data_IF_960356687430
#
_entry.id   IF_960356687430
#
_cell.length_a   1.000
_cell.length_b   1.000
_cell.length_c   1.000
_cell.angle_alpha   90.00
_cell.angle_beta   90.00
_cell.angle_gamma   90.00
#
_symmetry.space_group_name_H-M   'P 1'
#
loop_
_entity.id
_entity.type
_entity.pdbx_description
1 polymer ?
#
# COMPACT_ATOMS: atom_id res chain seq x y z
N UNK A 1 16.90 7.26 64.39
CA UNK A 1 16.97 7.62 62.56
C UNK A 1 17.91 6.22 61.84
N UNK A 2 17.13 5.23 61.74
CA UNK A 2 17.99 4.09 60.70
C UNK A 2 18.44 5.52 59.37
N UNK A 3 19.94 5.38 59.09
CA UNK A 3 20.14 5.78 57.51
C UNK A 3 20.04 5.01 56.46
N UNK A 4 19.47 5.27 55.59
CA UNK A 4 19.47 4.56 54.98
C UNK A 4 20.77 4.39 53.89
N UNK A 5 21.70 3.73 53.99
CA UNK A 5 22.98 3.37 52.97
C UNK A 5 22.42 3.41 52.13
N UNK A 6 22.18 3.83 51.10
CA UNK A 6 22.07 3.43 49.44
C UNK A 6 23.19 2.65 49.20
N UNK A 7 23.06 1.71 49.22
CA UNK A 7 24.27 0.72 48.80
C UNK A 7 24.92 1.01 47.06
N UNK A 8 26.20 1.56 46.95
CA UNK A 8 26.36 1.37 45.58
C UNK A 8 25.93 0.92 44.52
N UNK A 9 25.99 -0.75 44.45
CA UNK A 9 25.65 -1.45 44.21
C UNK A 9 23.80 -1.62 43.54
N UNK A 10 23.10 -0.75 44.56
CA UNK A 10 21.58 -0.81 44.11
C UNK A 10 21.09 0.05 43.28
N UNK A 11 22.13 1.50 43.49
CA UNK A 11 22.30 2.42 42.48
C UNK A 11 22.50 2.54 40.85
N UNK A 12 23.96 1.40 41.14
CA UNK A 12 24.16 0.76 39.45
C UNK A 12 22.95 -0.65 38.79
N UNK A 13 22.54 -0.83 39.91
CA UNK A 13 21.64 -2.03 39.52
C UNK A 13 20.28 -1.04 38.86
N UNK A 14 19.42 0.07 39.27
CA UNK A 14 18.45 0.90 39.10
C UNK A 14 18.81 1.57 37.77
N UNK A 15 20.58 1.93 37.33
CA UNK A 15 20.63 2.60 35.89
C UNK A 15 20.93 1.63 35.39
N UNK A 16 21.51 0.75 35.16
CA UNK A 16 21.03 -0.57 34.27
C UNK A 16 19.81 -0.63 33.86
N UNK A 17 19.37 -0.92 34.96
CA UNK A 17 17.82 -1.17 34.53
C UNK A 17 16.60 -0.24 34.14
N UNK A 18 17.37 1.03 34.09
CA UNK A 18 17.02 1.84 33.12
C UNK A 18 16.63 1.81 31.80
N UNK A 19 18.41 1.80 31.47
CA UNK A 19 18.89 1.35 29.87
C UNK A 19 18.36 0.77 29.75
N UNK A 20 18.23 -0.55 30.19
CA UNK A 20 17.29 -1.37 29.17
C UNK A 20 16.14 -1.70 29.39
N UNK A 21 15.29 -0.55 29.48
CA UNK A 21 14.23 -0.36 29.93
C UNK A 21 13.65 0.78 28.81
N UNK A 22 14.70 1.36 28.52
CA UNK A 22 14.84 2.74 27.68
C UNK A 22 15.33 2.21 26.73
N UNK A 23 16.28 0.87 26.12
CA UNK A 23 16.61 0.32 25.35
C UNK A 23 15.50 -1.04 24.74
N UNK A 24 14.75 -1.39 25.26
CA UNK A 24 14.04 -1.89 24.94
C UNK A 24 12.60 -1.45 24.82
N UNK A 25 12.16 -0.18 25.42
CA UNK A 25 11.14 0.76 24.13
C UNK A 25 11.19 1.46 22.88
N UNK A 26 12.53 1.53 23.13
CA UNK A 26 13.11 2.14 21.44
C UNK A 26 13.37 0.89 20.67
N UNK A 27 13.72 -0.40 20.77
CA UNK A 27 13.76 -1.41 20.03
C UNK A 27 12.35 -1.90 19.49
N UNK A 28 11.58 -1.83 20.28
CA UNK A 28 9.82 -1.95 19.64
C UNK A 28 9.76 -0.39 18.91
N UNK A 29 10.06 0.50 19.68
CA UNK A 29 9.46 1.10 18.22
C UNK A 29 9.76 1.20 17.10
N UNK A 30 11.26 1.36 16.95
CA UNK A 30 12.22 0.76 15.97
C UNK A 30 11.55 -0.16 15.01
N UNK A 31 11.10 -1.51 15.50
CA UNK A 31 10.58 -2.81 15.09
C UNK A 31 9.21 -2.59 14.32
N UNK A 32 8.36 -1.69 15.00
CA UNK A 32 7.38 -1.06 14.93
C UNK A 32 7.49 -0.09 13.15
N UNK A 33 8.15 0.71 13.64
CA UNK A 33 8.21 1.78 12.48
C UNK A 33 8.85 0.62 10.98
N UNK A 34 9.59 0.17 11.14
CA UNK A 34 10.33 -1.07 10.08
C UNK A 34 9.48 -1.62 9.48
N UNK A 35 8.31 -2.67 10.00
CA UNK A 35 7.34 -3.37 9.83
C UNK A 35 6.53 -2.78 8.62
N UNK A 36 5.71 -1.32 9.64
CA UNK A 36 4.96 -0.51 8.92
C UNK A 36 5.53 -0.19 7.37
N UNK A 37 6.79 -0.06 7.50
CA UNK A 37 7.58 0.85 6.73
C UNK A 37 7.78 -0.39 5.28
N UNK A 38 8.29 -1.54 5.34
CA UNK A 38 7.94 -2.74 4.93
C UNK A 38 6.60 -3.04 4.08
N UNK A 39 5.72 -3.10 5.08
CA UNK A 39 3.85 -3.19 4.08
C UNK A 39 3.66 -1.89 3.45
N UNK A 40 4.31 -0.92 3.87
CA UNK A 40 4.38 0.60 3.09
C UNK A 40 4.63 0.19 1.80
N UNK A 41 5.74 -0.51 1.79
CA UNK A 41 7.06 -0.48 0.51
C UNK A 41 6.58 -2.00 -0.27
N UNK A 42 5.69 -2.52 0.19
CA UNK A 42 5.27 -4.04 -0.22
C UNK A 42 3.94 -3.49 -1.03
N UNK A 43 2.90 -2.58 -0.95
CA UNK A 43 1.68 -2.03 -1.48
C UNK A 43 2.46 -0.94 -2.27
N UNK A 44 3.58 0.14 -2.32
CA UNK A 44 3.79 0.79 -3.42
C UNK A 44 4.52 -0.15 -4.58
N UNK A 45 5.02 -1.31 -4.16
CA UNK A 45 5.89 -1.87 -5.32
C UNK A 45 4.50 -2.58 -6.17
N UNK A 46 3.29 -3.21 -5.50
CA UNK A 46 2.59 -4.20 -6.52
C UNK A 46 1.37 -2.82 -6.95
N UNK A 47 1.55 -1.85 -6.44
CA UNK A 47 0.83 -0.68 -6.98
C UNK A 47 1.53 -0.22 -7.99
N UNK A 48 2.78 0.61 -7.94
CA UNK A 48 3.60 0.29 -9.34
C UNK A 48 3.54 -0.95 -10.42
N UNK A 49 3.37 -2.11 -10.04
CA UNK A 49 2.88 -3.07 -11.01
C UNK A 49 1.93 -3.02 -11.37
N UNK A 50 0.91 -2.82 -10.87
CA UNK A 50 -0.97 -2.61 -11.33
C UNK A 50 -1.00 -1.77 -12.04
N UNK A 51 -0.34 -0.27 -12.08
CA UNK A 51 0.00 1.29 -12.54
C UNK A 51 0.82 0.75 -14.07
N UNK A 52 1.74 0.12 -14.17
CA UNK A 52 2.28 -0.33 -15.39
C UNK A 52 1.44 -1.13 -16.22
N UNK A 53 0.91 -1.93 -15.90
CA UNK A 53 -0.27 -3.06 -16.64
C UNK A 53 -1.08 -2.00 -17.06
N UNK A 54 -1.98 -1.41 -16.18
CA UNK A 54 -2.86 0.08 -16.56
C UNK A 54 -2.55 0.73 -17.65
N UNK A 55 -1.60 1.26 -17.36
CA UNK A 55 -0.71 1.84 -18.80
C UNK A 55 -0.95 1.41 -19.78
N UNK A 56 -0.53 -0.04 -20.15
CA UNK A 56 -0.21 -1.13 -21.34
C UNK A 56 -1.72 -1.18 -22.11
N UNK A 57 -2.70 -1.19 -20.67
CA UNK A 57 -4.05 -1.20 -21.26
C UNK A 57 -4.42 -0.05 -22.13
N UNK A 58 -4.19 0.98 -21.18
CA UNK A 58 -5.05 2.03 -22.29
C UNK A 58 -4.15 2.43 -23.27
N UNK A 59 -2.37 2.11 -23.43
CA UNK A 59 -1.44 2.61 -24.53
C UNK A 59 -2.18 1.64 -25.68
N UNK A 60 -1.99 0.61 -25.28
CA UNK A 60 -2.55 -1.01 -26.06
C UNK A 60 -4.30 -0.48 -26.77
N UNK A 61 -4.72 -0.03 -25.97
CA UNK A 61 -5.99 0.50 -26.95
C UNK A 61 -6.26 1.61 -27.10
N UNK A 62 -6.15 1.70 -28.70
CA UNK A 62 -6.46 3.14 -29.15
C UNK A 62 -8.17 3.78 -29.21
N UNK A 63 -9.36 2.55 -28.79
CA UNK A 63 -10.30 3.21 -28.89
C UNK A 63 -11.12 2.43 -27.52
N UNK A 64 -11.75 3.14 -26.48
CA UNK A 64 -12.22 3.25 -25.11
C UNK A 64 -13.21 2.19 -25.52
N UNK A 65 -13.83 1.78 -26.50
CA UNK A 65 -15.22 0.94 -26.70
C UNK A 65 -14.70 -0.23 -26.87
N UNK A 66 -13.32 -0.60 -27.20
CA UNK A 66 -12.94 -1.56 -27.12
C UNK A 66 -12.01 -2.20 -25.58
N UNK A 67 -11.76 -1.34 -25.09
CA UNK A 67 -11.10 -1.72 -23.10
C UNK A 67 -12.95 -2.17 -22.94
N UNK A 68 -13.77 -2.03 -22.98
CA UNK A 68 -15.13 -2.12 -22.99
C UNK A 68 -15.71 -4.04 -22.34
N UNK A 69 -15.25 -4.13 -23.34
CA UNK A 69 -15.19 -5.93 -23.49
C UNK A 69 -14.56 -7.20 -23.57
N UNK A 70 -12.99 -6.44 -23.02
CA UNK A 70 -12.10 -7.85 -23.20
C UNK A 70 -10.86 -7.64 -22.06
N UNK A 71 -11.51 -7.09 -21.19
CA UNK A 71 -10.07 -6.98 -20.03
C UNK A 71 -11.08 -7.11 -18.40
N UNK A 72 -11.38 -7.99 -17.83
CA UNK A 72 -11.73 -8.48 -16.80
C UNK A 72 -10.40 -10.06 -16.94
N UNK A 73 -9.46 -9.63 -17.37
CA UNK A 73 -8.16 -10.19 -17.68
C UNK A 73 -7.57 -10.65 -16.37
N UNK A 74 -8.01 -10.87 -15.14
CA UNK A 74 -7.09 -10.96 -14.25
C UNK A 74 -5.79 -11.69 -14.56
N UNK A 75 -4.61 -11.24 -13.37
CA UNK A 75 -3.06 -11.23 -14.18
C UNK A 75 -2.37 -11.92 -12.75
N UNK A 76 -1.74 -12.67 -13.16
CA UNK A 76 -0.37 -13.43 -12.19
C UNK A 76 0.50 -12.88 -12.59
N UNK A 77 1.51 -12.41 -11.55
CA UNK A 77 2.79 -11.75 -11.77
C UNK A 77 3.58 -12.14 -10.10
N UNK A 78 4.57 -13.06 -10.13
CA UNK A 78 5.63 -13.53 -9.37
C UNK A 78 4.50 -14.14 -8.50
N UNK A 79 3.54 -15.13 -8.53
CA UNK A 79 2.62 -15.58 -7.36
C UNK A 79 1.83 -14.55 -6.97
N UNK A 80 1.61 -13.28 -7.21
CA UNK A 80 0.86 -12.56 -6.64
C UNK A 80 -0.45 -12.60 -7.84
N UNK A 81 -1.54 -12.60 -7.57
CA UNK A 81 -2.91 -12.63 -8.35
C UNK A 81 -3.47 -10.90 -8.30
N UNK A 82 -4.15 -10.08 -9.68
CA UNK A 82 -4.43 -9.07 -9.49
C UNK A 82 -5.81 -9.29 -10.12
N UNK A 83 -6.91 -8.76 -9.59
CA UNK A 83 -8.48 -8.55 -10.27
C UNK A 83 -8.23 -7.75 -11.16
N UNK A 84 -8.83 -7.31 -12.03
CA UNK A 84 -9.18 -6.25 -12.94
C UNK A 84 -10.69 -5.92 -13.67
N UNK A 85 -11.24 -4.82 -12.97
CA UNK A 85 -12.60 -4.68 -13.31
C UNK A 85 -12.71 -3.59 -13.98
N UNK A 86 -13.91 -2.93 -15.28
CA UNK A 86 -13.96 -2.13 -15.40
C UNK A 86 -15.51 -2.01 -15.34
N UNK A 87 -15.50 -0.24 -14.61
CA UNK A 87 -17.36 0.01 -14.43
C UNK A 87 -17.18 1.26 -14.69
N UNK A 88 -18.72 0.88 -15.56
CA UNK A 88 -19.18 2.36 -16.17
C UNK A 88 -20.11 2.95 -14.69
N UNK A 89 -19.39 4.46 -14.89
CA UNK A 89 -20.19 4.93 -14.22
C UNK A 89 -20.95 5.72 -15.05
N UNK A 90 -22.40 6.64 -14.62
CA UNK A 90 -23.37 7.00 -15.24
C UNK A 90 -24.02 8.28 -14.67
N UNK A 91 -23.20 8.49 -13.36
CA UNK A 91 -23.19 10.06 -12.79
C UNK A 91 -22.45 11.21 -12.94
N UNK A 92 -23.55 12.07 -13.77
CA UNK A 92 -23.55 13.26 -14.48
C UNK A 92 -22.56 13.61 -15.90
N UNK A 93 -21.29 12.31 -15.84
CA UNK A 93 -20.68 12.70 -17.70
C UNK A 93 -20.16 10.76 -17.45
N UNK A 94 -21.17 10.35 -18.32
CA UNK A 94 -20.80 8.82 -18.50
C UNK A 94 -18.88 8.86 -18.58
N UNK A 95 -18.64 7.36 -17.60
CA UNK A 95 -17.23 7.39 -18.22
C UNK A 95 -17.27 6.13 -17.51
N UNK A 96 -15.63 5.03 -18.36
CA UNK A 96 -15.30 4.22 -17.67
C UNK A 96 -14.12 3.94 -16.62
N UNK A 97 -14.32 3.16 -15.21
CA UNK A 97 -13.30 3.28 -14.38
C UNK A 97 -12.51 1.74 -14.46
N UNK A 98 -11.18 1.92 -14.94
CA UNK A 98 -10.07 0.74 -14.92
C UNK A 98 -10.03 0.92 -13.13
N UNK A 99 -10.21 -0.29 -12.26
CA UNK A 99 -10.22 -0.69 -11.05
C UNK A 99 -9.09 -2.05 -10.90
N UNK A 100 -7.96 -2.30 -10.20
CA UNK A 100 -7.17 -3.07 -10.01
C UNK A 100 -6.81 -3.45 -8.78
N UNK A 101 -7.07 -4.90 -8.19
CA UNK A 101 -7.42 -5.15 -6.82
C UNK A 101 -6.33 -5.98 -6.64
N UNK A 102 -6.11 -6.23 -5.45
CA UNK A 102 -4.89 -7.57 -4.67
C UNK A 102 -5.68 -8.14 -3.55
N UNK A 103 -6.14 -9.16 -3.32
CA UNK A 103 -6.54 -9.83 -1.81
C UNK A 103 -7.74 -8.83 -1.20
N UNK A 104 -8.56 -8.21 -2.13
CA UNK A 104 -9.50 -7.47 -1.74
C UNK A 104 -9.11 -5.86 -1.23
N UNK A 105 -7.80 -5.16 -1.68
CA UNK A 105 -6.80 -4.11 -1.65
C UNK A 105 -7.21 -3.76 -2.93
N UNK A 106 -7.95 -1.93 -3.28
CA UNK A 106 -7.65 -1.13 -4.39
C UNK A 106 -6.50 -0.80 -4.82
N UNK A 107 -5.55 -0.96 -5.53
CA UNK A 107 -4.09 -0.64 -5.65
C UNK A 107 -4.26 0.92 -6.54
N UNK A 108 -5.27 -0.16 -7.38
CA UNK A 108 -5.19 1.39 -8.61
C UNK A 108 -6.42 1.18 -9.26
N UNK A 109 -7.24 3.17 -9.61
CA UNK A 109 -7.95 3.48 -9.86
C UNK A 109 -8.38 4.69 -11.02
N UNK A 110 -8.39 4.23 -12.41
CA UNK A 110 -8.42 5.29 -13.80
C UNK A 110 -9.67 5.44 -14.06
N UNK A 111 -9.99 6.25 -13.76
CA UNK A 111 -11.22 7.11 -14.99
C UNK A 111 -10.89 7.19 -16.75
N UNK A 112 -11.61 6.77 -17.07
CA UNK A 112 -11.49 6.92 -18.75
C UNK A 112 -12.19 7.47 -19.15
N UNK A 113 -12.53 8.96 -19.74
CA UNK A 113 -13.22 9.43 -20.45
C UNK A 113 -12.88 9.78 -21.63
N UNK A 114 -14.01 9.20 -22.66
CA UNK A 114 -14.47 9.26 -23.86
C UNK A 114 -14.84 10.89 -24.37
N UNK A 115 -12.76 11.29 -25.24
CA UNK A 115 -13.16 12.69 -26.10
C UNK A 115 -14.39 12.90 -26.31
N UNK A 116 -15.01 13.81 -25.97
CA UNK A 116 -15.84 14.38 -26.90
C UNK A 116 -15.14 15.01 -28.12
N UNK A 117 -15.36 15.10 -29.31
CA UNK A 117 -14.81 15.53 -30.13
C UNK A 117 -15.17 16.65 -30.23
N UNK A 118 -14.66 18.13 -29.29
CA UNK A 118 -14.79 19.04 -29.80
C UNK A 118 -14.79 19.63 -31.07
N UNK A 119 -15.26 19.71 -31.78
CA UNK A 119 -15.81 20.22 -33.33
C UNK A 119 -15.34 21.69 -33.09
#
# INVERSE_FOLDING_TARGET
MRKIETSKPFAFFLELLLVIFFFAISATIILQVYASAIQKNQFDHDRRKAMLFAQNVIEGNQDLNTIQKEYDQNFENEGNYFQVEIVESNEDFPHYTLCIWQDEQLLVEYSLYTGEDYE
#
